data_IF_465198507882
#
_entry.id   IF_465198507882
#
_cell.length_a   1.000
_cell.length_b   1.000
_cell.length_c   1.000
_cell.angle_alpha   90.00
_cell.angle_beta   90.00
_cell.angle_gamma   90.00
#
_symmetry.space_group_name_H-M   'P 1'
#
loop_
_entity.id
_entity.type
_entity.pdbx_description
1 polymer ?
#
# COMPACT_ATOMS: atom_id res chain seq x y z
N UNK A 1 -46.38 3.98 -9.73
CA UNK A 1 -46.01 3.87 -11.18
C UNK A 1 -44.87 3.41 -11.28
N UNK A 2 -44.53 2.20 -12.11
CA UNK A 2 -43.26 1.65 -12.19
C UNK A 2 -42.71 2.60 -13.29
N UNK A 3 -41.51 2.77 -12.79
CA UNK A 3 -40.44 3.62 -14.03
C UNK A 3 -39.47 2.22 -14.67
N UNK A 4 -40.34 1.61 -16.01
CA UNK A 4 -39.03 0.51 -16.32
C UNK A 4 -37.83 1.23 -17.66
N UNK A 5 -37.11 1.76 -16.99
CA UNK A 5 -35.68 1.94 -18.09
C UNK A 5 -35.49 1.28 -18.95
N UNK A 6 -35.70 1.23 -20.02
CA UNK A 6 -35.88 0.36 -21.57
C UNK A 6 -34.69 0.72 -21.88
N UNK A 7 -33.60 0.35 -21.99
CA UNK A 7 -31.77 1.11 -22.59
C UNK A 7 -31.92 0.40 -24.31
N UNK A 8 -32.74 1.33 -25.02
CA UNK A 8 -32.93 0.90 -26.32
C UNK A 8 -31.18 2.04 -27.21
N UNK A 9 -30.20 0.91 -27.57
CA UNK A 9 -28.77 1.21 -28.73
C UNK A 9 -28.00 1.88 -27.43
N UNK A 10 -27.54 1.77 -26.13
CA UNK A 10 -25.93 1.44 -25.87
C UNK A 10 -26.28 2.76 -24.89
N UNK A 11 -27.25 3.50 -24.68
CA UNK A 11 -26.85 4.16 -23.08
C UNK A 11 -28.54 4.90 -22.41
N UNK A 12 -28.47 4.35 -21.16
CA UNK A 12 -29.15 4.62 -21.22
C UNK A 12 -28.78 5.36 -19.43
N UNK A 13 -29.69 6.56 -19.56
CA UNK A 13 -29.07 8.05 -18.88
C UNK A 13 -30.33 7.97 -18.05
N UNK A 14 -29.92 7.62 -16.66
CA UNK A 14 -31.14 7.31 -15.58
C UNK A 14 -30.96 9.04 -14.88
N UNK A 15 -32.04 10.43 -15.63
CA UNK A 15 -31.77 11.42 -15.29
C UNK A 15 -32.81 11.59 -13.95
N UNK A 16 -32.18 11.61 -12.53
CA UNK A 16 -32.90 11.74 -11.38
C UNK A 16 -33.09 13.79 -11.16
N UNK A 17 -33.59 14.03 -11.04
CA UNK A 17 -33.57 15.34 -10.96
C UNK A 17 -33.53 15.69 -9.33
N UNK A 18 -32.98 17.15 -9.06
CA UNK A 18 -32.55 16.77 -8.20
C UNK A 18 -33.08 16.95 -6.33
N UNK A 19 -34.85 16.62 -6.52
CA UNK A 19 -35.67 16.23 -5.51
C UNK A 19 -36.00 14.72 -5.28
N UNK A 20 -35.44 14.03 -6.62
CA UNK A 20 -35.66 12.84 -6.87
C UNK A 20 -34.21 11.65 -5.91
N UNK A 21 -34.95 10.58 -4.78
CA UNK A 21 -33.99 9.47 -4.28
C UNK A 21 -33.95 8.47 -5.11
N UNK A 22 -32.69 8.03 -5.94
CA UNK A 22 -32.91 6.74 -6.36
C UNK A 22 -32.67 5.77 -5.08
N UNK A 23 -33.51 5.46 -4.30
CA UNK A 23 -33.44 3.45 -3.56
C UNK A 23 -33.61 2.68 -4.55
N UNK A 24 -32.72 1.76 -4.80
CA UNK A 24 -31.88 0.73 -5.01
C UNK A 24 -31.87 -0.02 -4.28
N UNK A 25 -33.45 -1.01 -4.35
CA UNK A 25 -33.71 -2.11 -3.56
C UNK A 25 -32.89 -3.32 -4.04
N UNK A 26 -31.49 -3.15 -4.58
CA UNK A 26 -31.00 -4.16 -5.31
C UNK A 26 -29.93 -4.75 -4.16
N UNK A 27 -29.37 -5.75 -4.08
CA UNK A 27 -28.52 -6.16 -3.54
C UNK A 27 -26.90 -5.45 -3.65
N UNK A 28 -26.67 -4.88 -4.80
CA UNK A 28 -25.33 -4.06 -5.09
C UNK A 28 -25.57 -3.17 -6.40
N UNK A 29 -24.80 -1.96 -6.80
CA UNK A 29 -25.00 -1.22 -8.04
C UNK A 29 -23.40 -1.78 -8.40
N UNK A 30 -23.56 -1.97 -9.31
CA UNK A 30 -21.91 -2.29 -9.93
C UNK A 30 -22.43 -1.19 -11.47
N UNK A 31 -21.25 -0.51 -11.15
CA UNK A 31 -21.22 0.20 -12.20
C UNK A 31 -20.02 0.12 -13.23
N UNK A 32 -20.43 0.17 -14.52
CA UNK A 32 -18.85 -0.78 -15.79
C UNK A 32 -18.26 0.64 -15.56
N UNK A 33 -18.05 1.33 -15.57
CA UNK A 33 -17.53 2.73 -16.19
C UNK A 33 -17.14 3.53 -14.51
N UNK A 34 -17.17 2.92 -13.58
CA UNK A 34 -17.04 3.26 -11.89
C UNK A 34 -18.17 4.60 -11.64
N UNK A 35 -17.89 5.16 -10.93
CA UNK A 35 -18.84 6.08 -10.15
C UNK A 35 -17.70 7.74 -10.28
N UNK A 36 -18.04 8.49 -11.10
CA UNK A 36 -17.59 9.61 -11.24
C UNK A 36 -18.24 10.76 -9.89
N UNK A 37 -17.62 11.75 -9.46
CA UNK A 37 -17.69 12.66 -8.19
C UNK A 37 -18.80 14.12 -8.68
N UNK A 38 -18.66 14.77 -7.88
CA UNK A 38 -19.63 16.10 -8.55
C UNK A 38 -18.98 17.16 -9.45
N UNK A 39 -17.61 16.86 -9.94
CA UNK A 39 -16.76 17.43 -10.83
C UNK A 39 -16.46 16.40 -12.06
N UNK A 40 -17.26 15.15 -12.02
CA UNK A 40 -17.17 14.26 -13.44
C UNK A 40 -15.65 13.59 -13.21
N UNK A 41 -15.13 13.33 -12.32
CA UNK A 41 -13.77 12.75 -11.91
C UNK A 41 -14.25 11.29 -11.42
N UNK A 42 -13.29 10.08 -12.02
CA UNK A 42 -13.57 8.77 -11.55
C UNK A 42 -12.59 8.77 -10.32
N UNK A 43 -11.78 9.53 -9.58
CA UNK A 43 -10.90 9.02 -8.76
C UNK A 43 -9.53 8.52 -9.12
N UNK A 44 -8.23 7.89 -8.34
CA UNK A 44 -6.93 7.46 -8.55
C UNK A 44 -6.91 6.74 -7.06
N UNK A 45 -5.80 5.60 -7.74
CA UNK A 45 -5.90 4.50 -6.62
C UNK A 45 -5.60 5.48 -5.30
N UNK A 46 -6.36 5.08 -4.20
CA UNK A 46 -5.86 5.16 -2.74
C UNK A 46 -7.01 6.16 -2.82
N UNK A 47 -8.05 6.58 -3.19
CA UNK A 47 -8.49 7.89 -3.10
C UNK A 47 -10.17 6.94 -2.86
N UNK A 48 -10.75 7.68 -1.66
CA UNK A 48 -12.13 7.41 -1.09
C UNK A 48 -13.54 8.34 -1.78
N UNK A 49 -14.86 7.67 -1.83
CA UNK A 49 -15.42 8.94 -2.23
C UNK A 49 -16.13 9.32 -1.02
N UNK A 50 -16.05 10.59 -1.10
CA UNK A 50 -16.36 11.45 0.16
C UNK A 50 -17.59 12.48 0.16
N UNK A 51 -18.33 12.00 1.34
CA UNK A 51 -19.60 13.49 1.15
C UNK A 51 -18.91 14.91 1.06
N UNK A 52 -18.43 16.19 1.11
CA UNK A 52 -18.72 17.35 1.06
C UNK A 52 -19.17 18.44 1.23
N UNK A 53 -19.42 19.02 1.76
CA UNK A 53 -20.19 20.72 1.65
C UNK A 53 -19.26 21.65 0.99
N UNK A 54 -20.09 22.05 0.30
CA UNK A 54 -19.61 23.45 -0.27
C UNK A 54 -20.55 24.44 -0.19
N UNK A 55 -20.00 25.09 0.45
CA UNK A 55 -21.55 26.01 1.10
C UNK A 55 -22.55 25.64 1.78
N UNK A 56 -23.76 25.76 0.70
CA UNK A 56 -25.00 24.72 1.40
C UNK A 56 -25.56 23.99 0.32
N UNK A 57 -24.60 23.79 -0.59
CA UNK A 57 -24.42 22.60 -1.44
C UNK A 57 -23.43 20.98 -0.77
N UNK A 58 -24.18 19.97 -0.56
CA UNK A 58 -23.77 18.97 -0.82
C UNK A 58 -23.23 17.67 -1.89
N UNK A 59 -22.33 18.09 -1.87
CA UNK A 59 -21.43 16.73 -3.39
C UNK A 59 -20.59 15.76 -3.18
N UNK A 60 -20.46 14.95 -3.52
CA UNK A 60 -19.36 13.99 -3.48
C UNK A 60 -18.10 13.84 -3.70
N UNK A 61 -17.06 13.84 -3.28
CA UNK A 61 -15.58 13.81 -4.50
C UNK A 61 -14.46 12.67 -4.00
N UNK A 62 -14.03 12.19 -4.80
CA UNK A 62 -12.92 11.85 -4.46
C UNK A 62 -11.37 12.52 -3.42
N UNK A 63 -11.38 11.68 -2.26
CA UNK A 63 -10.70 12.51 -1.33
C UNK A 63 -9.33 11.44 -1.09
N UNK A 64 -7.81 12.08 -0.93
CA UNK A 64 -6.79 11.11 -0.40
C UNK A 64 -7.31 11.44 0.99
N UNK A 65 -7.10 9.82 1.77
CA UNK A 65 -7.45 9.57 2.86
C UNK A 65 -5.74 10.34 3.82
N UNK A 66 -5.41 11.57 4.25
CA UNK A 66 -5.10 12.02 4.97
C UNK A 66 -5.21 11.95 5.93
N UNK A 67 -4.01 11.30 7.27
CA UNK A 67 -3.95 11.12 8.85
C UNK A 67 -4.82 9.81 9.03
N UNK A 68 -5.45 8.98 8.14
CA UNK A 68 -5.91 7.94 8.42
C UNK A 68 -5.13 7.02 8.10
N UNK A 69 -4.96 5.79 9.87
CA UNK A 69 -4.23 4.73 9.81
C UNK A 69 -4.87 3.26 8.68
N UNK A 70 -4.12 2.98 7.81
CA UNK A 70 -4.17 2.31 6.10
C UNK A 70 -3.74 1.08 6.49
N UNK A 71 -4.03 0.13 5.96
CA UNK A 71 -3.27 -1.17 6.21
C UNK A 71 -3.70 -1.52 4.61
N UNK A 72 -2.42 -2.91 4.60
CA UNK A 72 -2.21 -3.23 3.58
C UNK A 72 -1.67 -4.59 3.94
N UNK A 73 -1.60 -5.80 3.26
CA UNK A 73 -1.20 -6.96 2.76
C UNK A 73 -0.68 -7.75 1.65
N UNK A 74 0.49 -8.21 1.65
CA UNK A 74 1.16 -8.52 0.32
C UNK A 74 2.08 -9.72 0.27
N UNK A 75 1.53 -10.51 0.03
CA UNK A 75 1.89 -11.84 -0.86
C UNK A 75 3.43 -11.66 -1.36
N UNK A 76 4.47 -12.50 -1.22
CA UNK A 76 5.80 -12.35 -1.69
C UNK A 76 6.36 -13.74 -2.12
N UNK A 77 6.19 -13.85 -3.67
CA UNK A 77 6.89 -15.35 -4.22
C UNK A 77 8.33 -15.43 -3.67
N UNK A 78 8.60 -16.83 -3.83
CA UNK A 78 9.94 -17.17 -3.60
C UNK A 78 10.97 -16.72 -4.67
N UNK A 79 10.16 -16.53 -5.97
CA UNK A 79 10.93 -16.32 -7.23
C UNK A 79 11.04 -14.62 -6.81
N UNK A 80 10.14 -13.97 -6.47
CA UNK A 80 10.13 -12.14 -5.85
C UNK A 80 11.45 -12.59 -4.69
N UNK A 81 11.89 -12.85 -3.99
CA UNK A 81 12.76 -13.34 -3.36
C UNK A 81 14.15 -13.42 -3.45
N UNK A 82 14.13 -14.05 -4.30
CA UNK A 82 15.75 -14.79 -4.96
C UNK A 82 16.04 -13.38 -5.72
N UNK A 83 14.81 -12.71 -6.30
CA UNK A 83 15.14 -11.08 -7.52
C UNK A 83 15.05 -10.08 -6.50
N UNK A 84 15.11 -9.76 -5.24
CA UNK A 84 14.60 -9.06 -4.22
C UNK A 84 15.17 -7.66 -4.44
N UNK A 85 16.88 -8.09 -4.89
CA UNK A 85 17.79 -6.59 -4.59
C UNK A 85 17.65 -6.24 -6.05
N UNK A 86 17.79 -6.90 -6.90
CA UNK A 86 17.63 -6.28 -8.54
C UNK A 86 16.15 -5.66 -9.16
N UNK A 87 14.76 -6.14 -8.16
CA UNK A 87 13.84 -6.13 -8.80
C UNK A 87 12.69 -5.93 -7.41
N UNK A 88 12.82 -4.83 -7.05
CA UNK A 88 12.11 -4.49 -5.66
C UNK A 88 10.64 -4.53 -5.87
N UNK A 89 9.83 -4.92 -4.58
CA UNK A 89 8.40 -5.43 -4.86
C UNK A 89 7.48 -3.77 -4.17
N UNK A 90 7.23 -3.17 -4.89
CA UNK A 90 5.88 -2.02 -4.48
C UNK A 90 5.46 -2.81 -3.63
N UNK A 91 5.01 -2.21 -2.45
CA UNK A 91 4.17 -2.73 -1.27
C UNK A 91 2.73 -1.78 -1.14
N UNK A 92 3.15 -0.64 -1.56
CA UNK A 92 2.55 0.85 -1.31
C UNK A 92 3.06 1.93 -2.33
N UNK A 93 1.53 1.98 -3.27
CA UNK A 93 1.99 3.01 -4.63
C UNK A 93 2.02 4.54 -3.83
N UNK A 94 3.14 5.46 -4.57
CA UNK A 94 3.36 6.58 -4.33
C UNK A 94 1.96 7.32 -4.64
N UNK A 95 2.17 8.51 -3.31
CA UNK A 95 0.86 8.80 -2.47
C UNK A 95 0.55 9.93 -3.61
N UNK A 96 1.18 10.54 -4.50
CA UNK A 96 0.98 11.93 -5.40
C UNK A 96 1.68 13.08 -4.98
N UNK A 97 2.26 14.08 -5.78
CA UNK A 97 2.93 15.26 -5.03
C UNK A 97 2.59 15.38 -3.98
N UNK A 98 3.31 16.33 -3.32
CA UNK A 98 2.92 17.00 -1.65
C UNK A 98 2.52 16.13 -0.89
N UNK A 99 2.73 15.16 -0.89
CA UNK A 99 2.55 14.03 0.01
C UNK A 99 3.53 12.74 0.36
N UNK A 100 3.79 12.21 1.38
CA UNK A 100 4.41 11.43 1.42
C UNK A 100 3.74 10.15 2.44
N UNK A 101 4.25 9.03 2.28
CA UNK A 101 3.63 7.52 3.26
C UNK A 101 4.66 7.84 4.46
N UNK A 102 4.37 7.73 5.77
CA UNK A 102 4.50 7.62 7.20
C UNK A 102 4.36 5.81 7.57
N UNK A 103 5.05 5.04 7.55
CA UNK A 103 5.03 3.64 8.67
C UNK A 103 4.11 4.09 9.87
N UNK A 104 3.93 3.58 10.16
CA UNK A 104 2.83 3.25 11.44
C UNK A 104 3.69 2.03 12.25
N UNK A 105 3.86 0.44 11.78
CA UNK A 105 3.82 -0.46 12.31
C UNK A 105 4.03 -1.48 11.08
N UNK A 106 4.31 -2.58 11.31
CA UNK A 106 3.72 -3.82 10.31
C UNK A 106 4.24 -5.41 11.01
N UNK A 107 4.25 -6.05 10.27
CA UNK A 107 5.09 -7.88 10.27
C UNK A 107 5.24 -8.16 8.90
N UNK A 108 6.66 -9.15 8.90
CA UNK A 108 7.19 -9.99 7.89
C UNK A 108 6.64 -11.43 8.22
N UNK A 109 5.92 -12.31 8.01
CA UNK A 109 5.78 -13.33 8.40
C UNK A 109 6.75 -14.67 7.20
N UNK A 110 7.62 -15.09 7.60
CA UNK A 110 8.43 -16.20 6.88
C UNK A 110 7.42 -17.23 6.71
N UNK A 111 7.17 -17.66 5.53
CA UNK A 111 6.45 -19.41 5.65
C UNK A 111 7.37 -20.24 4.76
N UNK A 112 7.91 -21.20 5.46
CA UNK A 112 8.52 -22.01 5.19
C UNK A 112 7.82 -23.08 4.72
N UNK A 113 8.66 -23.57 3.50
CA UNK A 113 8.21 -24.82 2.88
C UNK A 113 9.32 -25.81 2.98
N UNK A 114 10.12 -26.45 2.12
CA UNK A 114 10.43 -27.07 2.43
C UNK A 114 11.94 -27.02 2.22
N UNK A 115 13.04 -26.06 1.64
CA UNK A 115 13.97 -25.67 1.34
C UNK A 115 14.33 -24.20 2.02
N UNK A 116 15.55 -23.97 2.87
CA UNK A 116 15.31 -22.77 3.65
C UNK A 116 16.44 -21.70 2.72
N UNK A 117 15.89 -20.48 2.95
CA UNK A 117 17.53 -19.61 1.81
C UNK A 117 18.91 -19.60 2.32
N UNK A 118 19.50 -19.37 2.01
CA UNK A 118 20.90 -19.35 2.45
C UNK A 118 21.26 -17.25 1.68
N UNK A 119 21.77 -17.05 3.14
CA UNK A 119 22.05 -15.37 3.10
C UNK A 119 23.31 -15.42 1.98
N UNK A 120 22.99 -14.30 0.94
CA UNK A 120 24.04 -14.12 0.07
C UNK A 120 25.68 -13.64 0.78
N UNK A 121 25.32 -12.76 2.05
CA UNK A 121 26.77 -12.73 2.66
C UNK A 121 26.22 -11.43 4.11
N UNK A 122 26.72 -12.01 5.38
CA UNK A 122 26.64 -11.47 6.88
C UNK A 122 25.39 -11.17 7.32
N UNK A 123 24.34 -10.43 7.49
CA UNK A 123 23.26 -10.59 8.28
C UNK A 123 22.09 -9.58 7.01
N UNK A 124 22.34 -10.87 5.46
CA UNK A 124 21.24 -10.21 4.38
C UNK A 124 19.86 -9.48 5.43
N UNK A 125 19.73 -8.40 4.66
CA UNK A 125 18.26 -8.12 5.36
C UNK A 125 16.96 -7.73 4.37
N UNK A 126 16.21 -8.50 4.28
CA UNK A 126 15.03 -7.99 3.36
C UNK A 126 14.25 -6.85 4.37
N UNK A 127 13.83 -5.96 3.99
CA UNK A 127 13.54 -4.88 4.47
C UNK A 127 12.14 -3.54 4.08
N UNK A 128 11.66 -3.48 4.44
CA UNK A 128 11.04 -1.86 3.99
C UNK A 128 11.49 -0.29 3.35
N UNK A 129 11.62 -0.17 2.50
CA UNK A 129 12.07 1.32 2.00
C UNK A 129 11.33 1.99 1.32
N UNK A 130 11.68 3.50 1.79
CA UNK A 130 11.04 4.32 0.61
C UNK A 130 11.59 4.58 -0.70
N UNK A 131 11.34 4.21 -2.10
CA UNK A 131 12.03 3.92 -3.20
C UNK A 131 12.71 4.79 -3.37
N UNK A 132 13.88 3.84 -3.93
CA UNK A 132 15.16 4.90 -4.62
C UNK A 132 16.50 4.74 -2.89
N UNK A 133 15.70 4.43 -1.64
CA UNK A 133 16.59 4.16 -0.78
C UNK A 133 17.08 2.77 -0.56
N UNK A 134 17.91 2.33 0.49
CA UNK A 134 18.36 0.96 0.28
C UNK A 134 19.11 0.80 2.13
N UNK A 135 19.18 -0.07 2.36
CA UNK A 135 19.64 -0.32 3.83
C UNK A 135 21.00 0.27 3.82
N UNK A 136 21.79 0.41 3.41
CA UNK A 136 23.48 1.48 3.35
C UNK A 136 22.81 2.48 3.15
N UNK A 137 22.07 3.14 2.79
CA UNK A 137 21.61 4.38 3.05
C UNK A 137 20.57 5.03 4.63
N UNK A 138 20.49 3.81 5.25
CA UNK A 138 19.79 4.55 6.44
C UNK A 138 18.27 4.29 6.63
N UNK A 139 18.18 3.69 5.03
CA UNK A 139 16.54 4.12 4.91
C UNK A 139 15.51 2.91 5.65
N UNK A 140 15.71 1.80 6.42
CA UNK A 140 14.96 1.09 6.75
C UNK A 140 13.84 1.37 7.55
N UNK A 141 12.81 1.03 7.35
CA UNK A 141 11.18 1.22 7.76
C UNK A 141 11.17 0.41 8.40
N UNK A 142 11.32 -1.06 8.40
CA UNK A 142 11.08 -2.37 8.94
C UNK A 142 11.83 -3.82 8.16
N UNK A 143 11.52 -4.66 8.71
CA UNK A 143 12.44 -5.81 8.33
C UNK A 143 12.35 -6.95 8.79
N UNK A 144 12.98 -7.95 8.35
CA UNK A 144 13.72 -9.39 8.63
C UNK A 144 14.95 -9.56 8.16
N UNK A 145 15.92 -10.23 9.28
CA UNK A 145 16.87 -10.95 8.83
C UNK A 145 16.72 -12.21 8.02
N UNK A 146 17.57 -12.58 6.94
CA UNK A 146 17.90 -13.67 6.28
C UNK A 146 18.14 -14.81 6.97
N UNK A 147 19.13 -14.63 7.58
CA UNK A 147 20.16 -15.04 8.98
C UNK A 147 19.48 -15.25 10.44
N UNK A 148 18.83 -16.24 10.60
CA UNK A 148 18.88 -16.49 11.92
C UNK A 148 17.03 -16.41 11.73
N UNK A 149 16.55 -15.82 10.65
CA UNK A 149 15.04 -16.49 10.20
C UNK A 149 14.66 -16.77 8.97
N UNK A 150 15.14 -16.89 7.93
CA UNK A 150 14.66 -17.38 6.83
C UNK A 150 15.85 -18.58 5.90
N UNK A 151 17.11 -18.46 6.60
CA UNK A 151 17.83 -19.82 6.88
C UNK A 151 17.53 -21.12 8.14
N UNK A 152 16.41 -20.97 8.39
CA UNK A 152 15.44 -21.72 9.24
C UNK A 152 14.54 -22.56 8.36
N UNK A 153 14.68 -23.80 8.68
CA UNK A 153 13.45 -24.83 8.62
C UNK A 153 12.25 -24.75 9.74
N UNK A 154 12.16 -23.44 9.66
CA UNK A 154 10.36 -23.18 10.48
C UNK A 154 10.61 -21.74 9.90
N UNK A 155 8.94 -21.78 10.10
CA UNK A 155 8.63 -20.02 9.49
C UNK A 155 8.56 -19.52 10.69
N UNK A 156 8.52 -18.10 10.23
CA UNK A 156 9.16 -17.15 11.64
C UNK A 156 8.00 -16.06 11.08
N UNK A 157 7.82 -14.99 12.42
CA UNK A 157 7.28 -13.64 12.53
C UNK A 157 8.37 -12.85 12.76
N UNK A 158 8.34 -11.60 12.25
CA UNK A 158 9.19 -10.29 12.52
C UNK A 158 8.14 -9.31 12.41
N UNK A 159 7.75 -8.74 14.02
CA UNK A 159 6.95 -7.68 13.79
C UNK A 159 8.03 -5.99 14.46
N UNK A 160 7.63 -5.00 13.44
CA UNK A 160 7.97 -3.67 14.29
C UNK A 160 6.90 -2.77 14.44
N UNK A 161 7.56 -1.44 15.40
CA UNK A 161 6.44 -0.70 15.28
C UNK A 161 7.07 0.89 14.42
N UNK A 162 7.13 1.59 13.93
CA UNK A 162 7.57 2.62 13.70
C UNK A 162 7.82 3.28 15.22
N UNK A 163 8.99 3.80 15.22
CA UNK A 163 9.93 4.50 16.38
C UNK A 163 10.29 3.31 17.42
N UNK A 164 10.30 2.67 16.85
CA UNK A 164 11.46 1.48 18.21
C UNK A 164 13.04 2.60 17.57
N UNK A 165 13.27 3.56 17.54
CA UNK A 165 14.07 4.41 17.18
C UNK A 165 16.02 3.39 18.20
N UNK A 166 16.23 3.45 16.69
CA UNK A 166 17.60 3.25 16.88
C UNK A 166 18.22 3.73 18.73
N UNK A 167 18.15 3.18 19.81
CA UNK A 167 18.40 4.22 20.78
C UNK A 167 20.02 4.61 20.55
N UNK A 168 19.96 6.58 20.50
CA UNK A 168 21.00 7.07 20.47
C UNK A 168 21.21 8.17 19.24
N UNK A 169 20.12 8.05 18.38
CA UNK A 169 21.07 8.75 17.20
C UNK A 169 19.17 9.72 16.98
N UNK A 170 19.69 10.86 16.51
CA UNK A 170 18.24 12.03 16.85
C UNK A 170 17.50 11.55 15.79
N UNK A 171 16.35 11.57 15.23
CA UNK A 171 15.35 11.75 14.58
C UNK A 171 16.13 11.34 13.38
N UNK A 172 15.96 10.52 12.56
CA UNK A 172 16.59 10.19 10.95
C UNK A 172 16.02 11.15 9.98
N UNK A 173 17.12 12.31 10.35
CA UNK A 173 16.35 13.31 8.91
C UNK A 173 16.31 12.76 7.73
N UNK A 174 15.66 13.24 7.12
CA UNK A 174 14.91 12.65 5.46
C UNK A 174 14.72 13.69 4.68
N UNK A 175 15.93 14.02 3.78
CA UNK A 175 15.34 15.00 2.92
C UNK A 175 13.66 15.05 2.42
N UNK A 176 13.02 16.11 2.38
CA UNK A 176 11.90 15.78 1.60
C UNK A 176 12.01 15.62 0.46
N UNK A 177 13.12 15.79 -0.19
CA UNK A 177 12.77 14.86 -1.86
C UNK A 177 12.93 13.46 -2.12
N UNK A 178 13.03 12.49 -0.93
CA UNK A 178 13.46 11.03 -1.01
C UNK A 178 12.08 11.14 -0.30
N UNK A 179 11.44 11.42 0.26
CA UNK A 179 9.92 10.65 0.69
C UNK A 179 8.87 11.42 -0.20
N UNK A 180 8.67 12.15 -0.75
CA UNK A 180 7.73 13.38 -1.76
C UNK A 180 7.34 12.57 -3.00
N UNK A 181 6.02 11.98 -2.89
CA UNK A 181 5.69 10.96 -3.80
C UNK A 181 6.52 9.99 -4.33
N UNK A 182 7.31 9.53 -3.23
CA UNK A 182 7.79 8.05 -3.19
C UNK A 182 6.74 6.74 -2.78
N UNK A 183 6.91 5.77 -3.33
CA UNK A 183 6.18 4.50 -2.89
C UNK A 183 7.11 3.82 -2.02
N UNK A 184 6.59 3.02 -1.39
CA UNK A 184 6.75 1.87 -0.55
C UNK A 184 7.42 0.59 -0.55
N UNK A 185 8.34 0.15 -1.00
CA UNK A 185 9.58 -0.79 -1.46
C UNK A 185 9.57 -2.21 -0.90
N UNK A 186 9.77 -3.16 -0.75
CA UNK A 186 10.35 -4.24 -0.26
C UNK A 186 11.22 -4.15 -0.94
N UNK A 187 12.74 -4.49 -0.37
CA UNK A 187 14.16 -4.30 -1.10
C UNK A 187 14.78 -5.35 0.04
N UNK A 188 16.37 -5.88 -0.64
CA UNK A 188 17.22 -6.59 0.51
C UNK A 188 18.89 -5.99 0.21
N UNK A 189 19.53 -5.90 0.80
CA UNK A 189 20.94 -5.60 0.59
C UNK A 189 21.63 -6.75 -0.08
N UNK A 190 20.85 -7.72 -0.44
CA UNK A 190 21.67 -8.90 -1.07
C UNK A 190 20.57 -9.65 -1.54
N UNK A 191 20.54 -10.34 -2.64
CA UNK A 191 19.69 -11.18 -2.97
C UNK A 191 20.04 -12.73 -2.23
N UNK A 192 19.34 -13.43 -1.51
CA UNK A 192 19.32 -14.19 -1.03
C UNK A 192 19.26 -15.77 -1.70
N UNK A 193 19.68 -16.45 -2.00
CA UNK A 193 20.24 -17.96 -2.84
C UNK A 193 19.38 -19.02 -1.97
N UNK A 194 19.24 -19.41 -3.49
CA UNK A 194 18.34 -21.12 -2.64
C UNK A 194 16.56 -20.45 -1.95
N UNK A 195 15.84 -21.82 -1.53
CA UNK A 195 14.74 -21.51 -0.91
C UNK A 195 13.68 -21.57 -1.63
N UNK A 196 12.70 -22.29 -0.87
CA UNK A 196 11.24 -22.40 -1.96
C UNK A 196 10.04 -21.25 -1.18
N UNK A 197 10.30 -21.04 0.24
CA UNK A 197 9.28 -20.28 1.00
C UNK A 197 8.50 -19.21 0.59
N UNK A 198 7.79 -18.01 1.18
CA UNK A 198 7.41 -16.58 0.83
C UNK A 198 6.86 -16.14 1.72
N UNK A 199 7.08 -14.83 1.98
CA UNK A 199 6.50 -13.92 2.80
C UNK A 199 4.97 -13.21 2.39
N UNK A 200 4.92 -12.99 3.73
CA UNK A 200 3.53 -12.42 3.63
C UNK A 200 3.79 -10.94 4.32
N UNK A 201 3.81 -9.71 3.64
CA UNK A 201 4.28 -8.48 4.27
C UNK A 201 3.08 -7.89 4.83
N UNK A 202 2.68 -7.33 6.17
CA UNK A 202 1.63 -6.61 6.52
C UNK A 202 2.17 -4.98 6.79
N UNK A 203 1.73 -4.20 6.41
CA UNK A 203 2.54 -2.60 6.52
C UNK A 203 0.88 -1.77 6.94
N UNK A 204 1.14 -1.35 8.43
CA UNK A 204 0.48 -0.42 8.73
C UNK A 204 0.28 1.17 8.48
N UNK A 205 0.50 1.88 7.71
CA UNK A 205 0.69 3.70 7.31
C UNK A 205 -0.16 4.32 7.36
N UNK A 206 0.45 5.84 7.03
CA UNK A 206 -0.42 7.03 6.78
C UNK A 206 0.30 7.66 6.02
N UNK A 207 -0.84 8.29 5.24
CA UNK A 207 -0.45 9.79 4.24
C UNK A 207 -0.59 10.86 4.69
N UNK A 208 0.22 11.51 4.55
CA UNK A 208 0.46 12.84 5.35
C UNK A 208 1.12 13.88 4.28
N UNK A 209 0.21 15.35 3.81
CA UNK A 209 0.89 16.32 3.14
C UNK A 209 1.97 16.87 3.87
N UNK A 210 3.19 17.24 2.74
CA UNK A 210 4.38 17.51 2.81
C UNK A 210 4.52 19.34 3.43
#
# INVERSE_FOLDING_TARGET
QDWFINGHTGQADLQVDRYANLIANVGYVQPLHGIKDGNSSLGTDGQVLTSQTIGINRSVAWVTLTGAVLSIQVPISSSQILNLFTNPVTLIPAPGNGYFIQIVGGSIEYKYNTTPYTPASGSNVIGIFTDGRSYVAGGLLGGMSVTGAMDQSQSMLANWLAFAGNSGQDANLIAVSDVNNKAIVLNCDASPTGGDGTLLVNVQYIILPL
#
